data_IF_271253396409
#
_entry.id   IF_271253396409
#
_cell.length_a   1.000
_cell.length_b   1.000
_cell.length_c   1.000
_cell.angle_alpha   90.00
_cell.angle_beta   90.00
_cell.angle_gamma   90.00
#
_symmetry.space_group_name_H-M   'P 1'
#
loop_
_entity.id
_entity.type
_entity.pdbx_description
1 polymer ?
#
# COMPACT_ATOMS: atom_id res chain seq x y z
N UNK A 1 -3.80 -12.40 -2.38
CA UNK A 1 -3.12 -11.87 -3.51
C UNK A 1 -3.91 -10.28 -3.85
N UNK A 2 -3.73 -9.32 -3.97
CA UNK A 2 -3.94 -7.93 -4.16
C UNK A 2 -5.43 -8.25 -4.99
N UNK A 3 -5.52 -8.63 -5.90
CA UNK A 3 -6.40 -9.07 -6.64
C UNK A 3 -7.66 -9.76 -6.15
N UNK A 4 -7.75 -10.38 -5.49
CA UNK A 4 -8.90 -11.20 -4.31
C UNK A 4 -9.11 -9.44 -3.56
N UNK A 5 -8.14 -9.52 -2.73
CA UNK A 5 -9.05 -8.15 -1.74
C UNK A 5 -9.44 -7.37 -2.43
N UNK A 6 -9.11 -6.56 -3.38
CA UNK A 6 -9.94 -5.35 -4.55
C UNK A 6 -11.04 -6.21 -4.95
N UNK A 7 -11.58 -7.37 -5.22
CA UNK A 7 -12.63 -7.85 -5.88
C UNK A 7 -13.58 -8.08 -3.88
N UNK A 8 -12.69 -8.33 -3.26
CA UNK A 8 -13.81 -8.79 -2.41
C UNK A 8 -14.79 -7.12 -1.40
N UNK A 9 -13.36 -6.32 -1.70
CA UNK A 9 -13.95 -4.95 -1.39
C UNK A 9 -14.99 -4.26 -2.53
N UNK A 10 -14.55 -4.51 -3.64
CA UNK A 10 -15.51 -3.60 -4.73
C UNK A 10 -17.37 -4.82 -4.38
N UNK A 11 -16.87 -6.09 -3.88
CA UNK A 11 -18.03 -6.79 -3.57
C UNK A 11 -18.96 -5.86 -2.79
N UNK A 12 -17.93 -6.09 -1.55
CA UNK A 12 -19.30 -5.25 -0.74
C UNK A 12 -19.27 -3.77 -0.47
N UNK A 13 -18.82 -2.79 -1.22
CA UNK A 13 -19.41 -1.65 -1.71
C UNK A 13 -20.90 -1.76 -2.66
N UNK A 14 -20.57 -2.61 -3.51
CA UNK A 14 -21.43 -3.12 -3.93
C UNK A 14 -22.97 -3.88 -3.23
N UNK A 15 -22.99 -4.85 -2.61
CA UNK A 15 -23.72 -5.52 -1.68
C UNK A 15 -24.18 -4.46 -0.55
N UNK A 16 -23.33 -3.21 -0.16
CA UNK A 16 -23.98 -1.87 0.54
C UNK A 16 -25.04 -1.08 0.09
N UNK A 17 -24.78 -1.24 -1.45
CA UNK A 17 -25.75 -0.32 -2.14
C UNK A 17 -25.00 0.63 -3.00
N UNK A 18 -23.66 0.78 -3.14
CA UNK A 18 -22.73 1.78 -3.21
C UNK A 18 -22.77 1.53 -4.93
N UNK A 19 -22.15 2.08 -6.00
CA UNK A 19 -21.92 1.88 -7.55
C UNK A 19 -20.80 2.38 -7.42
N UNK A 20 -20.12 0.94 -8.38
CA UNK A 20 -18.99 1.24 -9.37
C UNK A 20 -19.11 1.51 -10.72
N UNK A 21 -18.65 2.47 -11.35
CA UNK A 21 -18.12 2.93 -12.01
C UNK A 21 -16.95 2.83 -12.74
N UNK A 22 -16.10 1.80 -14.15
CA UNK A 22 -15.53 1.83 -14.59
C UNK A 22 -15.26 2.36 -15.86
N UNK A 23 -14.22 3.01 -16.33
CA UNK A 23 -13.55 3.37 -17.18
C UNK A 23 -14.22 4.55 -17.49
N UNK A 24 -14.93 5.83 -16.23
CA UNK A 24 -15.44 6.70 -16.13
C UNK A 24 -14.60 7.54 -15.56
N UNK A 25 -14.81 8.83 -15.85
CA UNK A 25 -13.54 10.19 -15.37
C UNK A 25 -14.56 10.64 -14.23
N UNK A 26 -13.32 10.97 -13.07
CA UNK A 26 -14.34 11.22 -12.06
C UNK A 26 -14.66 12.90 -11.79
N UNK A 27 -16.37 13.32 -11.67
CA UNK A 27 -16.33 14.39 -11.47
C UNK A 27 -15.10 15.43 -10.57
N UNK A 28 -14.90 17.01 -10.73
CA UNK A 28 -14.60 18.06 -9.89
C UNK A 28 -14.73 17.50 -8.69
N UNK A 29 -15.29 17.55 -8.07
CA UNK A 29 -16.02 17.39 -6.76
C UNK A 29 -15.71 15.85 -5.66
N UNK A 30 -15.04 14.96 -6.56
CA UNK A 30 -14.93 14.00 -5.92
C UNK A 30 -13.54 13.86 -5.31
N UNK A 31 -13.58 12.53 -3.96
CA UNK A 31 -12.28 12.82 -3.56
C UNK A 31 -11.99 11.78 -4.12
N UNK A 32 -10.41 12.00 -4.46
CA UNK A 32 -9.47 11.21 -4.61
C UNK A 32 -8.43 10.56 -3.44
N UNK A 33 -8.70 9.22 -3.34
CA UNK A 33 -8.38 8.18 -2.76
C UNK A 33 -7.74 7.26 -3.35
N UNK A 34 -6.84 7.44 -4.58
CA UNK A 34 -6.16 6.47 -5.54
C UNK A 34 -4.39 6.26 -5.23
N UNK A 35 -4.46 7.51 -4.20
CA UNK A 35 -2.91 7.05 -3.47
C UNK A 35 -2.09 8.65 -4.49
N UNK A 36 -1.03 8.29 -3.54
CA UNK A 36 -0.04 9.39 -4.12
C UNK A 36 1.00 9.63 -5.49
N UNK A 37 1.11 8.11 -5.54
CA UNK A 37 2.34 7.49 -6.79
C UNK A 37 1.81 8.36 -7.52
N UNK A 38 0.73 8.12 -8.22
CA UNK A 38 0.66 8.68 -10.15
C UNK A 38 -0.70 9.85 -10.27
N UNK A 39 -0.75 10.74 -11.14
CA UNK A 39 -1.99 10.87 -11.47
C UNK A 39 -2.78 9.83 -11.99
N UNK A 40 -3.82 9.38 -11.27
CA UNK A 40 -4.68 8.58 -11.88
C UNK A 40 -5.33 8.56 -13.06
N UNK A 41 -5.36 8.06 -14.33
CA UNK A 41 -5.78 7.92 -15.65
C UNK A 41 -7.58 7.87 -15.18
N UNK A 42 -8.29 9.48 -15.61
CA UNK A 42 -9.88 9.52 -15.50
C UNK A 42 -9.92 10.33 -13.98
N UNK A 43 -8.56 10.76 -13.16
CA UNK A 43 -9.00 11.91 -11.95
C UNK A 43 -8.62 13.24 -12.44
N UNK A 44 -9.41 14.12 -12.63
CA UNK A 44 -8.87 15.64 -12.97
C UNK A 44 -8.40 16.54 -12.17
N UNK A 45 -7.91 16.10 -10.97
CA UNK A 45 -6.71 16.59 -9.71
C UNK A 45 -6.33 15.48 -8.81
N UNK A 46 -4.89 15.61 -8.73
CA UNK A 46 -4.36 14.72 -8.05
C UNK A 46 -4.39 14.33 -6.69
N UNK A 47 -3.84 13.61 -6.78
CA UNK A 47 -4.20 12.75 -5.44
C UNK A 47 -3.15 12.95 -4.68
N UNK A 48 -3.47 12.63 -3.16
CA UNK A 48 -2.48 12.80 -2.10
C UNK A 48 -0.95 12.46 -2.90
N UNK A 49 -0.23 13.67 -2.91
CA UNK A 49 1.43 13.54 -2.99
C UNK A 49 2.33 13.21 -2.42
N UNK A 50 2.97 12.08 -2.07
CA UNK A 50 3.96 11.74 -1.54
C UNK A 50 5.37 12.67 -2.21
N UNK A 51 5.42 13.98 -1.68
CA UNK A 51 6.34 14.49 -2.16
C UNK A 51 8.38 13.72 -2.18
N UNK A 52 8.37 12.71 -1.21
CA UNK A 52 9.47 12.29 -0.86
C UNK A 52 9.97 10.99 -0.93
N UNK A 53 9.86 10.50 -2.42
CA UNK A 53 10.03 8.90 -2.29
C UNK A 53 11.02 8.50 -2.94
N UNK A 54 11.65 7.52 -2.33
CA UNK A 54 13.15 6.69 -2.57
C UNK A 54 12.67 5.43 -2.77
N UNK A 55 13.75 4.83 -3.01
CA UNK A 55 13.75 3.41 -3.79
C UNK A 55 14.10 2.55 -2.50
N UNK A 56 13.07 1.79 -2.41
CA UNK A 56 12.93 0.59 -1.86
C UNK A 56 13.35 -0.48 -2.57
N UNK A 57 13.71 -1.88 -1.60
CA UNK A 57 14.42 -3.07 -2.93
C UNK A 57 13.76 -3.95 -1.77
N UNK A 58 12.82 -5.16 -2.02
CA UNK A 58 11.97 -5.85 -1.34
C UNK A 58 13.08 -7.51 -1.93
N UNK A 59 12.64 -8.44 -0.83
CA UNK A 59 12.96 -9.90 -1.47
C UNK A 59 11.58 -10.99 -1.03
N UNK A 60 11.84 -12.35 -1.02
CA UNK A 60 10.88 -12.79 -0.60
C UNK A 60 12.33 -14.49 -1.08
N UNK A 61 11.92 -14.99 0.60
CA UNK A 61 12.74 -15.60 0.87
C UNK A 61 12.06 -17.01 1.86
N UNK A 62 12.45 -17.80 2.56
CA UNK A 62 12.19 -18.95 3.31
C UNK A 62 12.98 -18.34 4.81
N UNK A 63 12.28 -18.93 5.37
CA UNK A 63 12.56 -18.21 7.38
C UNK A 63 13.96 -18.20 7.42
N UNK A 64 14.65 -19.89 7.24
CA UNK A 64 15.79 -19.83 7.43
C UNK A 64 16.64 -19.36 6.85
N UNK A 65 16.45 -18.64 5.14
CA UNK A 65 17.06 -18.22 4.76
C UNK A 65 17.65 -16.26 4.94
N UNK A 66 16.38 -16.08 5.99
CA UNK A 66 16.53 -14.50 6.11
C UNK A 66 17.92 -13.78 6.26
N UNK A 67 18.75 -12.44 5.83
CA UNK A 67 19.76 -11.92 6.17
C UNK A 67 19.85 -11.44 7.26
N UNK A 68 21.05 -11.55 7.64
CA UNK A 68 21.28 -11.04 9.59
C UNK A 68 20.92 -9.62 9.54
N UNK A 69 20.86 -8.54 8.56
CA UNK A 69 19.92 -7.44 8.19
C UNK A 69 18.51 -7.39 9.09
N UNK A 70 17.60 -8.40 8.97
CA UNK A 70 16.32 -8.52 8.68
C UNK A 70 16.26 -9.48 10.00
N UNK A 71 15.35 -8.66 11.07
CA UNK A 71 14.71 -9.77 12.18
C UNK A 71 13.13 -10.08 11.65
N UNK A 72 12.58 -11.06 11.90
CA UNK A 72 11.07 -11.77 11.34
C UNK A 72 10.10 -11.03 12.13
N UNK A 73 9.16 -10.54 11.46
CA UNK A 73 8.14 -9.51 11.97
C UNK A 73 8.62 -8.35 12.94
N UNK A 74 9.38 -7.84 12.20
CA UNK A 74 10.22 -6.65 12.50
C UNK A 74 9.46 -5.39 11.82
N UNK A 75 9.54 -4.32 12.66
CA UNK A 75 9.64 -2.59 11.56
C UNK A 75 10.24 -1.76 11.79
N UNK A 76 11.14 -1.41 11.24
CA UNK A 76 11.76 -0.68 11.60
C UNK A 76 11.87 1.18 10.18
N UNK A 77 12.28 2.12 10.75
CA UNK A 77 12.14 3.45 9.84
C UNK A 77 12.65 3.19 8.23
N UNK A 78 13.51 2.36 8.45
CA UNK A 78 14.64 1.93 6.56
C UNK A 78 14.32 0.23 6.35
N UNK A 79 13.91 -0.67 7.17
CA UNK A 79 13.45 -1.99 7.31
C UNK A 79 12.28 -2.74 7.51
N UNK A 80 11.67 -3.77 7.22
CA UNK A 80 10.48 -4.64 7.82
C UNK A 80 10.80 -6.00 6.65
N UNK A 81 10.46 -6.67 8.21
CA UNK A 81 10.54 -8.12 7.32
C UNK A 81 9.43 -8.86 8.35
N UNK A 82 8.77 -9.40 7.38
CA UNK A 82 7.46 -10.04 7.97
C UNK A 82 7.22 -11.68 7.71
N UNK A 83 5.93 -12.19 8.09
CA UNK A 83 5.98 -13.73 7.74
C UNK A 83 4.85 -14.27 6.79
N UNK A 84 4.98 -14.18 5.45
CA UNK A 84 3.49 -14.50 4.84
C UNK A 84 2.78 -15.64 4.79
N UNK A 85 1.27 -15.32 4.81
CA UNK A 85 0.46 -16.56 4.62
C UNK A 85 0.39 -17.89 4.05
N UNK A 86 1.24 -17.93 2.75
CA UNK A 86 1.97 -19.05 2.22
C UNK A 86 3.12 -19.48 3.03
N UNK A 87 3.22 -19.11 4.24
CA UNK A 87 4.85 -19.48 4.91
C UNK A 87 6.24 -19.08 4.22
N UNK A 88 6.26 -18.50 3.34
CA UNK A 88 7.56 -17.30 2.58
C UNK A 88 7.57 -16.03 3.54
N UNK A 89 8.50 -15.36 3.97
CA UNK A 89 9.12 -14.71 4.36
C UNK A 89 9.33 -13.21 3.16
N UNK A 90 8.58 -12.35 3.19
CA UNK A 90 8.90 -10.72 2.52
C UNK A 90 9.65 -9.88 3.45
N UNK A 91 10.70 -9.06 2.91
CA UNK A 91 11.94 -8.35 3.16
C UNK A 91 12.25 -7.24 2.32
N UNK A 92 11.67 -6.08 3.65
CA UNK A 92 11.65 -4.61 2.12
C UNK A 92 13.26 -4.03 3.23
N UNK A 93 13.86 -3.25 2.46
CA UNK A 93 15.08 -2.23 2.91
C UNK A 93 15.00 -1.34 2.12
N UNK A 94 15.23 0.24 2.54
CA UNK A 94 15.62 1.63 1.65
C UNK A 94 17.36 1.57 1.51
N UNK A 95 17.15 1.05 -0.21
CA UNK A 95 18.35 1.13 -0.70
C UNK A 95 17.97 -0.42 -1.15
N UNK A 96 19.90 -0.78 -1.06
CA UNK A 96 20.42 -2.13 -1.56
C UNK A 96 19.97 -3.21 -0.93
N UNK A 97 19.37 -4.33 -1.00
CA UNK A 97 18.70 -5.72 -0.48
C UNK A 97 19.94 -6.47 -0.48
N UNK A 98 20.19 -6.65 1.06
CA UNK A 98 21.36 -7.51 1.28
C UNK A 98 21.26 -9.19 0.56
N UNK A 99 21.88 -9.94 0.23
CA UNK A 99 21.63 -11.63 -0.02
C UNK A 99 21.82 -12.49 0.45
N UNK A 100 20.61 -12.87 0.81
CA UNK A 100 20.83 -14.25 2.04
C UNK A 100 21.76 -15.00 1.17
N UNK A 101 22.34 -16.29 1.70
CA UNK A 101 23.09 -17.29 1.81
C UNK A 101 22.55 -18.25 0.27
N UNK A 102 21.44 -18.00 0.08
CA UNK A 102 20.54 -19.27 -0.68
C UNK A 102 19.83 -18.40 -1.80
N UNK A 103 20.57 -17.07 -1.99
CA UNK A 103 20.13 -16.09 -2.61
C UNK A 103 18.10 -15.37 -2.64
N UNK A 104 18.14 -15.31 -2.81
CA UNK A 104 16.19 -14.75 -3.00
C UNK A 104 15.19 -15.31 -4.13
N UNK A 105 13.92 -15.74 -3.05
CA UNK A 105 13.37 -16.28 -4.18
C UNK A 105 12.49 -15.94 -6.00
N UNK A 106 12.36 -14.06 -5.00
CA UNK A 106 11.54 -12.93 -6.10
C UNK A 106 12.76 -12.02 -5.44
N UNK A 107 12.46 -11.09 -6.35
CA UNK A 107 13.46 -9.73 -5.95
C UNK A 107 12.23 -8.74 -6.42
N UNK A 108 12.08 -7.45 -5.94
CA UNK A 108 11.15 -6.51 -6.28
C UNK A 108 11.66 -5.18 -5.68
N UNK A 109 11.72 -4.29 -6.75
CA UNK A 109 11.92 -3.38 -6.15
C UNK A 109 10.79 -1.62 -6.44
N UNK A 110 10.91 -0.49 -6.12
CA UNK A 110 9.82 0.21 -6.45
C UNK A 110 10.42 1.93 -5.60
N UNK A 111 9.38 2.66 -6.38
CA UNK A 111 10.32 3.93 -5.27
C UNK A 111 8.50 3.96 -4.13
N UNK A 112 8.73 4.18 -3.17
CA UNK A 112 7.40 4.53 -1.95
C UNK A 112 8.41 5.64 -0.70
N UNK A 113 7.20 5.96 0.04
CA UNK A 113 7.71 6.88 0.84
C UNK A 113 9.00 6.44 1.60
N UNK A 114 9.20 7.37 2.42
CA UNK A 114 11.07 7.16 3.25
C UNK A 114 10.94 6.46 4.44
N UNK A 115 9.48 6.55 5.18
CA UNK A 115 9.29 6.04 6.22
C UNK A 115 8.23 4.38 5.79
N UNK A 116 8.63 3.53 6.67
CA UNK A 116 8.04 2.18 6.15
C UNK A 116 6.90 1.94 6.45
N UNK A 117 6.53 2.50 7.62
CA UNK A 117 4.45 2.51 7.76
C UNK A 117 4.40 2.84 6.75
N UNK A 118 4.47 4.34 5.90
CA UNK A 118 3.93 4.39 4.85
C UNK A 118 3.52 3.78 3.75
N UNK A 119 4.21 2.43 3.46
CA UNK A 119 3.54 1.59 2.70
C UNK A 119 3.57 0.29 2.54
N UNK A 120 3.21 0.24 3.90
CA UNK A 120 1.86 -0.98 4.40
C UNK A 120 0.83 -0.89 3.99
N UNK A 121 -0.12 -1.59 4.10
CA UNK A 121 -1.72 -1.97 3.30
C UNK A 121 -2.46 -1.32 4.63
N UNK A 122 -2.01 -1.68 5.89
CA UNK A 122 -3.00 -1.59 7.31
C UNK A 122 -2.62 0.28 7.09
N UNK A 123 -1.70 0.94 7.13
CA UNK A 123 -1.51 2.10 7.23
C UNK A 123 -2.52 2.98 5.80
N UNK A 124 -2.48 2.95 4.58
CA UNK A 124 -3.02 2.75 3.46
C UNK A 124 -4.62 2.76 3.85
N UNK A 125 -5.21 1.61 4.71
CA UNK A 125 -6.46 1.41 4.65
C UNK A 125 -7.26 2.54 6.03
N UNK A 126 -6.17 2.57 7.01
CA UNK A 126 -6.57 3.79 8.01
C UNK A 126 -6.47 4.92 7.53
N UNK A 127 -5.42 5.36 6.84
CA UNK A 127 -5.86 6.95 6.13
C UNK A 127 -6.95 6.83 5.23
N UNK A 128 -7.38 5.80 4.54
CA UNK A 128 -9.09 5.97 3.58
C UNK A 128 -9.99 5.86 4.69
N UNK A 129 -9.79 5.15 6.05
CA UNK A 129 -11.05 5.51 6.71
C UNK A 129 -10.75 6.84 7.76
N UNK A 130 -9.85 6.77 7.94
CA UNK A 130 -9.81 8.40 8.39
C UNK A 130 -10.25 9.67 7.20
N UNK A 131 -10.04 9.77 6.24
CA UNK A 131 -10.33 10.63 4.86
C UNK A 131 -12.19 10.08 4.86
N UNK A 132 -12.40 9.05 4.84
CA UNK A 132 -14.25 8.93 4.95
C UNK A 132 -14.41 9.47 5.79
N UNK A 133 -14.19 9.22 7.26
CA UNK A 133 -14.97 9.51 8.33
C UNK A 133 -14.53 11.37 8.42
N UNK A 134 -14.18 11.99 8.03
CA UNK A 134 -13.65 13.10 8.05
C UNK A 134 -14.90 14.23 6.88
N UNK A 135 -14.70 13.20 5.63
CA UNK A 135 -15.84 13.73 4.74
C UNK A 135 -17.27 13.62 4.93
N UNK A 136 -17.53 12.14 5.83
CA UNK A 136 -19.12 11.94 6.87
C UNK A 136 -19.35 13.06 7.44
N UNK A 137 -18.33 13.56 8.64
CA UNK A 137 -18.68 14.60 9.32
C UNK A 137 -18.76 16.50 8.68
N UNK A 138 -17.60 16.37 7.90
CA UNK A 138 -18.14 17.73 6.48
C UNK A 138 -19.76 17.93 6.30
N UNK A 139 -20.46 16.49 5.84
CA UNK A 139 -21.72 16.49 5.36
C UNK A 139 -22.76 17.18 6.46
N UNK A 140 -22.21 16.62 7.73
CA UNK A 140 -22.95 16.52 8.66
C UNK A 140 -23.08 17.92 8.90
N UNK A 141 -22.12 18.94 9.16
CA UNK A 141 -22.15 20.49 9.49
C UNK A 141 -22.98 21.21 8.49
N UNK A 142 -22.73 20.51 7.14
CA UNK A 142 -23.96 21.29 6.70
C UNK A 142 -25.58 21.12 6.32
N UNK A 143 -26.08 20.58 7.44
CA UNK A 143 -27.14 20.34 7.29
C UNK A 143 -27.66 21.17 8.91
#
# INVERSE_FOLDING_TARGET
RREWFEKELAKMVTDSGGTIKLKTTAPDNSINCTGGKTNSSGWPQPGTQYTNLVSWSGGITITSNIPNEFSLDSMEEDRFCFQRGDGLVECWIRGDLPRPAQGWLEIMKGEHPKISTNICADEAIAEGEEIAKNFIHSLQELE
#
